data_IF_778217534682
#
_entry.id   IF_778217534682
#
_cell.length_a   1.000
_cell.length_b   1.000
_cell.length_c   1.000
_cell.angle_alpha   90.00
_cell.angle_beta   90.00
_cell.angle_gamma   90.00
#
_symmetry.space_group_name_H-M   'P 1'
#
loop_
_entity.id
_entity.type
_entity.pdbx_description
1 polymer ?
#
# COMPACT_ATOMS: atom_id res chain seq x y z
N UNK A 1 4.94 15.73 -11.19
CA UNK A 1 4.24 14.74 -10.88
C UNK A 1 2.35 15.88 -10.36
N UNK A 2 1.63 14.29 -11.06
CA UNK A 2 0.16 14.55 -11.24
C UNK A 2 -0.50 15.02 -10.06
N UNK A 3 -0.90 15.82 -9.91
CA UNK A 3 -1.58 16.86 -8.22
C UNK A 3 -2.58 15.68 -7.59
N UNK A 4 -3.45 15.22 -8.44
CA UNK A 4 -4.49 14.33 -8.40
C UNK A 4 -4.26 12.83 -7.62
N UNK A 5 -2.81 12.54 -8.23
CA UNK A 5 -2.05 10.98 -7.61
C UNK A 5 -1.62 11.63 -6.50
N UNK A 6 -1.36 12.38 -6.16
CA UNK A 6 -1.17 12.74 -4.40
C UNK A 6 -2.41 12.92 -4.04
N UNK A 7 -2.96 13.78 -4.25
CA UNK A 7 -5.04 13.64 -3.21
C UNK A 7 -4.99 12.45 -3.56
N UNK A 8 -4.94 11.65 -3.95
CA UNK A 8 -5.38 10.02 -3.73
C UNK A 8 -4.86 9.17 -2.87
N UNK A 9 -3.38 9.40 -2.99
CA UNK A 9 -2.81 8.95 -2.16
C UNK A 9 -2.70 9.39 -0.38
N UNK A 10 -3.23 10.74 -0.29
CA UNK A 10 -2.96 11.29 1.15
C UNK A 10 -4.74 10.64 1.54
N UNK A 11 -5.59 10.68 0.71
CA UNK A 11 -7.57 10.16 0.89
C UNK A 11 -7.38 8.97 1.56
N UNK A 12 -6.13 8.29 0.86
CA UNK A 12 -5.93 6.52 0.74
C UNK A 12 -5.20 6.37 2.10
N UNK A 13 -4.19 7.09 2.20
CA UNK A 13 -3.46 7.38 3.73
C UNK A 13 -4.54 7.57 4.55
N UNK A 14 -5.39 8.33 4.62
CA UNK A 14 -6.40 8.58 5.79
C UNK A 14 -7.76 7.64 6.37
N UNK A 15 -7.63 7.36 4.83
CA UNK A 15 -8.80 6.09 4.83
C UNK A 15 -8.52 4.92 5.83
N UNK A 16 -7.03 4.54 5.48
CA UNK A 16 -6.45 3.15 6.13
C UNK A 16 -5.81 3.56 7.34
N UNK A 17 -5.95 4.54 7.92
CA UNK A 17 -5.27 5.55 9.02
C UNK A 17 -6.73 5.01 9.79
N UNK A 18 -7.76 5.58 9.66
CA UNK A 18 -9.32 5.20 10.14
C UNK A 18 -9.69 3.82 10.38
N UNK A 19 -8.74 2.90 9.40
CA UNK A 19 -8.98 1.33 9.50
C UNK A 19 -8.24 0.94 10.60
N UNK A 20 -6.91 1.69 10.87
CA UNK A 20 -6.13 1.16 11.94
C UNK A 20 -4.70 0.22 11.32
N UNK A 21 -4.64 0.86 10.22
CA UNK A 21 -3.76 0.52 9.63
C UNK A 21 -2.57 1.57 9.78
N UNK A 22 -1.28 1.16 9.87
CA UNK A 22 -0.50 2.10 10.34
C UNK A 22 0.45 2.09 8.70
N UNK A 23 0.49 3.46 7.98
CA UNK A 23 0.80 3.98 6.33
C UNK A 23 2.38 5.05 6.76
N UNK A 24 3.09 4.38 6.28
CA UNK A 24 4.23 5.24 5.49
C UNK A 24 4.20 5.39 3.78
N UNK A 25 4.18 6.62 3.52
CA UNK A 25 4.28 7.30 2.12
C UNK A 25 5.96 7.26 1.63
N UNK A 26 6.14 6.95 0.81
CA UNK A 26 6.97 6.68 -0.38
C UNK A 26 6.98 7.06 -1.67
N UNK A 27 7.85 6.90 -2.50
CA UNK A 27 7.81 7.21 -4.13
C UNK A 27 8.59 6.31 -4.68
N UNK A 28 7.60 5.30 -5.95
CA UNK A 28 8.87 4.40 -6.45
C UNK A 28 8.43 5.10 -8.27
N UNK A 29 9.83 5.36 -8.53
CA UNK A 29 9.43 6.16 -9.84
C UNK A 29 8.96 7.32 -10.45
N UNK A 30 7.57 7.58 -10.62
CA UNK A 30 6.69 8.22 -10.14
C UNK A 30 5.63 8.09 -10.00
N UNK A 31 5.40 6.86 -9.18
CA UNK A 31 4.27 6.65 -8.73
C UNK A 31 3.80 6.49 -6.70
N UNK A 32 3.29 7.62 -6.34
CA UNK A 32 2.89 7.15 -4.86
C UNK A 32 3.28 5.69 -4.54
N UNK A 33 4.16 5.12 -3.59
CA UNK A 33 3.78 4.04 -2.90
C UNK A 33 3.30 4.04 -1.17
N UNK A 34 2.40 3.36 -0.51
CA UNK A 34 2.21 3.54 0.42
C UNK A 34 2.10 2.11 1.05
N UNK A 35 3.31 1.98 2.14
CA UNK A 35 3.38 0.78 2.44
C UNK A 35 3.03 0.91 4.33
N UNK A 36 1.95 -0.08 4.09
CA UNK A 36 0.88 0.08 5.12
C UNK A 36 0.74 -1.88 5.93
N UNK A 37 1.11 -1.38 7.53
CA UNK A 37 0.91 -2.70 8.08
C UNK A 37 -0.22 -2.58 8.96
N UNK A 38 -1.16 -3.47 8.81
CA UNK A 38 -2.20 -3.53 9.70
C UNK A 38 -2.85 -4.80 8.36
N UNK A 39 -4.25 -5.00 9.50
CA UNK A 39 -5.32 -6.03 8.53
C UNK A 39 -5.52 -5.35 6.96
N UNK A 40 -5.42 -6.50 6.12
CA UNK A 40 -5.59 -6.18 4.48
C UNK A 40 -7.76 -5.74 4.89
N UNK A 41 -7.75 -5.09 4.12
CA UNK A 41 -9.27 -4.72 4.18
C UNK A 41 -9.52 -5.48 3.06
N UNK A 42 -11.33 -6.22 3.17
CA UNK A 42 -11.56 -7.12 2.50
C UNK A 42 -11.68 -6.49 0.82
N UNK A 43 -12.23 -5.47 0.94
CA UNK A 43 -12.54 -4.20 -0.11
C UNK A 43 -11.23 -4.61 -1.30
N UNK A 44 -9.85 -4.70 -0.66
CA UNK A 44 -8.47 -4.17 -1.22
C UNK A 44 -7.82 -5.87 -1.38
N UNK A 45 -8.40 -7.00 -0.93
CA UNK A 45 -8.35 -8.77 -1.11
C UNK A 45 -8.35 -8.90 -1.91
N UNK A 46 -9.64 -8.81 -2.81
CA UNK A 46 -10.09 -8.98 -4.48
C UNK A 46 -8.97 -8.55 -5.73
N UNK A 47 -8.06 -7.62 -5.62
CA UNK A 47 -7.42 -6.91 -6.19
C UNK A 47 -5.81 -7.22 -5.74
N UNK A 48 -5.97 -7.55 -4.28
CA UNK A 48 -4.43 -7.97 -3.84
C UNK A 48 -3.11 -8.98 -4.86
N UNK A 49 -2.25 -8.69 -4.81
CA UNK A 49 -1.69 -9.88 -5.81
C UNK A 49 -0.49 -9.75 -4.40
N UNK A 50 -0.78 -11.21 -4.33
CA UNK A 50 0.28 -11.71 -3.37
C UNK A 50 1.33 -12.19 -3.48
N UNK A 51 2.71 -12.35 -3.04
CA UNK A 51 3.70 -12.48 -3.16
C UNK A 51 4.75 -12.86 -1.85
N UNK A 52 5.74 -13.14 -1.86
CA UNK A 52 6.86 -13.14 -0.43
C UNK A 52 8.00 -12.14 -0.77
N UNK A 53 8.58 -11.64 -0.02
CA UNK A 53 9.62 -10.81 -0.07
C UNK A 53 10.61 -11.12 0.77
N UNK A 54 11.61 -11.66 0.13
CA UNK A 54 13.04 -11.84 0.70
C UNK A 54 13.99 -10.21 1.12
N UNK A 55 13.98 -10.26 2.47
CA UNK A 55 15.01 -8.94 2.95
C UNK A 55 15.71 -9.52 3.71
N UNK A 56 16.94 -9.44 3.90
CA UNK A 56 18.12 -9.99 5.09
C UNK A 56 17.87 -11.17 5.22
N UNK A 57 17.61 -12.34 4.82
CA UNK A 57 17.10 -13.42 4.96
C UNK A 57 15.66 -13.86 5.79
N UNK A 58 15.25 -12.49 5.63
CA UNK A 58 13.65 -12.81 6.13
C UNK A 58 12.54 -13.00 4.83
N UNK A 59 12.06 -14.14 4.89
CA UNK A 59 11.10 -14.05 4.43
C UNK A 59 9.71 -13.69 4.83
N UNK A 60 8.94 -12.72 4.24
CA UNK A 60 7.66 -12.23 4.57
C UNK A 60 6.59 -12.47 3.02
N UNK A 61 5.20 -12.61 3.85
CA UNK A 61 3.87 -12.54 2.69
C UNK A 61 3.26 -11.20 2.66
N UNK A 62 3.61 -10.56 1.21
CA UNK A 62 3.51 -9.25 0.91
C UNK A 62 2.00 -9.70 -0.04
N UNK A 63 1.01 -8.46 -0.01
CA UNK A 63 0.21 -8.11 -0.62
C UNK A 63 0.40 -6.32 -1.46
N UNK A 64 0.48 -6.63 -2.98
CA UNK A 64 0.84 -5.75 -3.55
C UNK A 64 -1.15 -5.35 -3.88
N UNK A 65 -1.70 -3.69 -3.87
CA UNK A 65 -2.65 -3.58 -4.40
C UNK A 65 -2.32 -2.38 -4.72
N UNK A 66 -2.95 -2.46 -6.53
CA UNK A 66 -2.81 -0.73 -7.49
C UNK A 66 -4.44 -0.31 -7.25
N UNK A 67 -4.39 0.99 -6.79
CA UNK A 67 -5.74 1.19 -6.42
C UNK A 67 -5.19 3.31 -6.91
N UNK A 68 -6.57 3.88 -7.95
CA UNK A 68 -6.86 4.78 -8.36
C UNK A 68 -4.56 5.52 -8.75
N UNK A 69 -4.01 4.70 -9.26
CA UNK A 69 -3.08 5.06 -9.90
C UNK A 69 -1.99 5.34 -8.18
N UNK A 70 -1.97 4.66 -7.43
CA UNK A 70 -1.29 4.68 -6.20
C UNK A 70 -0.98 3.03 -6.00
N UNK A 71 0.36 2.38 -5.75
CA UNK A 71 0.81 1.38 -5.15
C UNK A 71 0.86 1.11 -3.77
N UNK A 72 0.07 0.15 -3.72
CA UNK A 72 0.17 0.00 -1.76
C UNK A 72 0.83 -1.60 -1.42
N UNK A 73 1.68 -1.29 -0.82
CA UNK A 73 2.51 -2.69 -0.49
C UNK A 73 2.47 -3.05 1.41
N UNK A 74 1.23 -4.02 1.29
CA UNK A 74 0.89 -4.51 2.63
C UNK A 74 1.95 -5.25 3.15
N UNK A 75 2.61 -4.99 4.41
CA UNK A 75 3.56 -5.83 5.05
C UNK A 75 2.50 -6.72 5.96
N UNK A 76 2.90 -7.73 5.93
CA UNK A 76 2.00 -8.72 7.18
C UNK A 76 3.49 -8.86 8.27
#
# INVERSE_FOLDING_TARGET
MNRNLQKTAEQLRIWLTAKGCKVSTSRVCHTPLLAVTGPLPEAMTKRAVWGRECLAGVVRDVAIVRFGGCLLHWRQ
#
